data_IF_391656234550
#
_entry.id   IF_391656234550
#
_cell.length_a   1.000
_cell.length_b   1.000
_cell.length_c   1.000
_cell.angle_alpha   90.00
_cell.angle_beta   90.00
_cell.angle_gamma   90.00
#
_symmetry.space_group_name_H-M   'P 1'
#
loop_
_entity.id
_entity.type
_entity.pdbx_description
1 polymer ?
#
# COMPACT_ATOMS: atom_id res chain seq x y z
N UNK A 1 -25.18 -9.42 -38.54
CA UNK A 1 -25.05 -9.20 -37.55
C UNK A 1 -23.18 -8.91 -36.86
N UNK A 2 -23.44 -7.83 -36.47
CA UNK A 2 -21.90 -7.75 -36.19
C UNK A 2 -21.88 -7.16 -34.60
N UNK A 3 -21.07 -8.45 -33.91
CA UNK A 3 -20.50 -8.77 -32.60
C UNK A 3 -20.25 -7.22 -32.25
N UNK A 4 -21.03 -6.33 -31.50
CA UNK A 4 -19.97 -5.67 -30.66
C UNK A 4 -19.26 -6.07 -29.69
N UNK A 5 -17.95 -5.74 -29.54
CA UNK A 5 -16.91 -6.40 -29.04
C UNK A 5 -17.12 -5.11 -28.11
N UNK A 6 -17.43 -5.81 -26.87
CA UNK A 6 -17.32 -4.53 -25.47
C UNK A 6 -16.26 -4.65 -25.21
N UNK A 7 -15.96 -2.87 -25.83
CA UNK A 7 -14.61 -2.14 -25.33
C UNK A 7 -14.03 -2.74 -24.01
N UNK A 8 -13.24 -3.64 -23.80
CA UNK A 8 -12.56 -4.10 -22.32
C UNK A 8 -11.75 -2.76 -21.73
N UNK A 9 -12.84 -2.15 -20.45
CA UNK A 9 -11.91 -1.23 -20.13
C UNK A 9 -10.51 -0.96 -19.72
N UNK A 10 -9.91 -2.29 -20.06
CA UNK A 10 -8.49 -2.46 -19.62
C UNK A 10 -7.94 -3.45 -20.62
N UNK A 11 -6.86 -2.89 -21.07
CA UNK A 11 -6.09 -3.70 -22.30
C UNK A 11 -5.74 -5.13 -21.52
N UNK A 12 -5.75 -5.90 -22.28
CA UNK A 12 -4.88 -7.76 -21.44
C UNK A 12 -3.66 -7.37 -20.92
N UNK A 13 -2.78 -6.39 -21.29
CA UNK A 13 -1.43 -6.14 -21.11
C UNK A 13 -1.42 -5.77 -19.27
N UNK A 14 -2.07 -5.01 -19.37
CA UNK A 14 -2.57 -4.20 -17.91
C UNK A 14 -3.11 -5.15 -16.76
N UNK A 15 -4.13 -6.14 -17.72
CA UNK A 15 -4.46 -6.85 -16.14
C UNK A 15 -3.46 -8.10 -15.75
N UNK A 16 -2.98 -7.93 -16.66
CA UNK A 16 -1.83 -9.21 -16.47
C UNK A 16 -0.55 -8.47 -15.46
N UNK A 17 -0.23 -7.36 -15.55
CA UNK A 17 0.46 -6.56 -14.89
C UNK A 17 0.08 -6.25 -13.76
N UNK A 18 -1.52 -5.76 -13.73
CA UNK A 18 -2.04 -6.04 -11.95
C UNK A 18 -2.28 -6.91 -11.37
N UNK A 19 -2.53 -8.07 -11.77
CA UNK A 19 -1.87 -9.26 -11.47
C UNK A 19 -0.99 -10.00 -11.07
N UNK A 20 0.03 -9.69 -11.34
CA UNK A 20 1.50 -9.75 -11.22
C UNK A 20 1.81 -9.04 -10.36
N UNK A 21 2.00 -7.82 -9.99
CA UNK A 21 1.95 -7.05 -9.10
C UNK A 21 1.28 -6.92 -7.92
N UNK A 22 0.21 -7.78 -7.91
CA UNK A 22 -0.54 -7.94 -6.99
C UNK A 22 -0.10 -9.24 -6.31
N UNK A 23 -0.14 -10.24 -7.21
CA UNK A 23 0.82 -11.48 -6.26
C UNK A 23 2.08 -10.77 -5.90
N UNK A 24 2.57 -10.19 -6.42
CA UNK A 24 3.82 -9.81 -5.48
C UNK A 24 3.79 -9.15 -3.88
N UNK A 25 2.73 -8.50 -4.21
CA UNK A 25 2.17 -7.65 -2.70
C UNK A 25 1.89 -8.94 -1.99
N UNK A 26 0.40 -9.53 -2.30
CA UNK A 26 0.46 -11.06 -1.73
C UNK A 26 1.59 -11.96 -0.92
N UNK A 27 2.43 -12.52 -1.80
CA UNK A 27 3.88 -13.09 -1.45
C UNK A 27 4.37 -12.17 -0.55
N UNK A 28 4.93 -10.80 -0.60
CA UNK A 28 5.63 -10.40 0.76
C UNK A 28 4.58 -10.52 2.03
N UNK A 29 3.17 -10.18 1.74
CA UNK A 29 2.11 -9.85 3.06
C UNK A 29 2.09 -11.41 3.41
N UNK A 30 2.76 -12.54 2.63
CA UNK A 30 2.57 -14.27 3.11
C UNK A 30 3.54 -14.50 3.77
N UNK A 31 4.69 -13.85 3.91
CA UNK A 31 5.91 -14.11 3.80
C UNK A 31 6.72 -13.17 4.71
N UNK A 32 8.12 -13.59 5.68
CA UNK A 32 8.74 -12.55 6.38
C UNK A 32 9.40 -11.05 5.67
N UNK A 33 9.31 -11.99 4.14
CA UNK A 33 10.23 -11.18 3.33
C UNK A 33 9.36 -9.48 3.00
N UNK A 34 8.11 -9.41 3.62
CA UNK A 34 7.54 -8.37 3.22
C UNK A 34 7.61 -7.21 4.19
N UNK A 35 8.50 -7.50 5.82
CA UNK A 35 8.57 -6.56 7.08
C UNK A 35 10.26 -7.03 7.18
N UNK A 36 11.19 -5.60 6.79
CA UNK A 36 11.80 -5.52 7.20
C UNK A 36 12.26 -4.87 8.33
N UNK A 37 13.25 -5.53 9.56
CA UNK A 37 13.35 -5.25 10.62
C UNK A 37 14.23 -4.10 10.55
N UNK A 38 13.76 -3.47 11.09
CA UNK A 38 14.53 -1.97 11.61
C UNK A 38 14.86 -1.72 12.84
N UNK A 39 15.74 -1.93 14.12
CA UNK A 39 15.86 -1.89 15.17
C UNK A 39 14.18 -2.62 15.85
N UNK A 40 13.67 -1.66 16.66
CA UNK A 40 12.47 -2.21 17.38
C UNK A 40 10.91 -2.25 16.45
N UNK A 41 11.20 -1.28 15.23
CA UNK A 41 10.16 -0.93 14.12
C UNK A 41 10.33 -2.03 12.99
N UNK A 42 9.58 -2.51 12.14
CA UNK A 42 9.31 -3.06 11.24
C UNK A 42 8.43 -2.36 10.15
N UNK A 43 9.66 -2.08 8.90
CA UNK A 43 8.42 -1.07 7.56
C UNK A 43 8.15 -2.36 6.82
N UNK A 44 7.13 -1.89 6.44
CA UNK A 44 6.37 -2.60 5.40
C UNK A 44 7.10 -2.16 4.31
N UNK A 45 6.79 -3.29 3.11
CA UNK A 45 7.07 -2.84 1.89
C UNK A 45 5.67 -3.54 1.03
N UNK A 46 5.08 -4.39 1.45
CA UNK A 46 3.65 -4.86 0.46
C UNK A 46 3.16 -3.63 -0.21
N UNK A 47 2.68 -2.29 0.05
CA UNK A 47 2.52 -1.41 -0.50
C UNK A 47 3.33 -1.10 -1.89
N UNK A 48 4.89 -0.89 -1.95
CA UNK A 48 6.05 -0.86 -2.96
C UNK A 48 5.02 -0.97 -4.35
N UNK A 49 4.72 -2.27 -4.36
CA UNK A 49 4.15 -2.65 -5.96
C UNK A 49 2.73 -1.64 -6.00
N UNK A 50 1.84 -1.35 -5.37
CA UNK A 50 0.56 -0.29 -5.87
C UNK A 50 1.61 0.57 -6.36
N UNK A 51 2.48 1.21 -5.72
CA UNK A 51 3.34 2.51 -6.27
C UNK A 51 4.63 2.59 -7.41
N UNK A 52 4.82 1.06 -7.68
CA UNK A 52 5.33 0.95 -9.13
C UNK A 52 4.55 0.69 -10.15
N UNK A 53 3.47 0.23 -10.04
CA UNK A 53 2.36 -0.04 -10.91
C UNK A 53 1.81 1.45 -11.34
N UNK A 54 1.68 2.56 -10.29
CA UNK A 54 1.41 3.60 -10.50
C UNK A 54 1.52 4.30 -11.45
N UNK A 55 3.28 3.99 -11.48
CA UNK A 55 4.33 4.94 -12.14
C UNK A 55 4.67 4.21 -13.21
N UNK A 56 4.96 3.14 -13.47
CA UNK A 56 4.51 2.08 -14.81
C UNK A 56 3.57 2.21 -15.92
N UNK A 57 2.48 1.85 -15.15
CA UNK A 57 0.98 1.47 -15.97
C UNK A 57 -0.25 2.35 -15.97
N UNK A 58 -0.12 3.79 -14.81
CA UNK A 58 -1.44 4.45 -14.54
C UNK A 58 -2.17 4.01 -13.51
N UNK A 59 -3.03 4.81 -13.32
CA UNK A 59 -3.90 4.86 -11.79
C UNK A 59 -4.81 3.69 -12.00
N UNK A 60 -5.40 3.14 -12.88
CA UNK A 60 -6.40 2.60 -13.19
C UNK A 60 -5.74 1.04 -12.62
N UNK A 61 -4.59 0.71 -13.05
CA UNK A 61 -3.83 -0.70 -12.59
C UNK A 61 -3.17 -0.46 -11.17
N UNK A 62 -2.69 0.77 -10.79
CA UNK A 62 -2.60 0.92 -9.38
C UNK A 62 -3.89 0.81 -8.43
N UNK A 63 -4.56 1.31 -8.97
CA UNK A 63 -6.18 0.75 -8.30
C UNK A 63 -6.53 -0.45 -8.11
N UNK A 64 -6.48 -1.36 -9.50
CA UNK A 64 -6.77 -2.84 -9.01
C UNK A 64 -5.79 -3.57 -7.89
N UNK A 65 -4.28 -2.91 -8.09
CA UNK A 65 -3.28 -3.89 -6.64
C UNK A 65 -3.36 -3.38 -5.76
N UNK A 66 -3.79 -1.99 -5.73
CA UNK A 66 -4.73 -1.72 -4.09
C UNK A 66 -5.16 -2.18 -3.54
N UNK A 67 -6.57 -2.49 -4.57
CA UNK A 67 -7.86 -3.14 -3.96
C UNK A 67 -7.28 -4.62 -3.40
N UNK A 68 -6.81 -5.32 -4.54
CA UNK A 68 -6.38 -6.72 -4.48
C UNK A 68 -5.76 -6.48 -2.94
N UNK A 69 -4.53 -5.75 -2.90
CA UNK A 69 -3.99 -5.76 -1.56
C UNK A 69 -4.35 -5.41 -0.47
N UNK A 70 -5.62 -4.58 -0.48
CA UNK A 70 -6.21 -4.60 0.51
C UNK A 70 -7.81 -5.47 1.32
N UNK A 71 -7.93 -6.18 0.06
CA UNK A 71 -8.67 -7.37 0.15
C UNK A 71 -7.92 -8.79 0.90
N UNK A 72 -6.71 -8.59 0.24
CA UNK A 72 -5.71 -9.71 1.13
C UNK A 72 -5.12 -9.23 2.72
N UNK A 73 -5.54 -8.26 2.96
CA UNK A 73 -5.09 -7.29 4.28
C UNK A 73 -6.29 -7.76 5.35
N UNK A 74 -7.37 -8.02 4.80
CA UNK A 74 -8.85 -8.61 5.50
C UNK A 74 -8.62 -9.70 5.28
N UNK A 75 -8.60 -10.79 4.36
CA UNK A 75 -7.96 -11.94 4.52
C UNK A 75 -6.56 -12.26 5.29
N UNK A 76 -5.91 -11.89 5.38
CA UNK A 76 -4.97 -11.96 6.62
C UNK A 76 -5.15 -11.73 8.23
N UNK A 77 -5.86 -10.99 8.29
CA UNK A 77 -6.46 -10.10 9.69
C UNK A 77 -7.38 -11.36 10.11
N UNK A 78 -7.89 -12.28 9.43
CA UNK A 78 -8.97 -13.18 9.58
C UNK A 78 -7.89 -14.51 9.88
N UNK A 79 -7.28 -14.89 8.69
CA UNK A 79 -6.35 -16.09 9.08
C UNK A 79 -5.21 -15.91 10.04
N UNK A 80 -4.71 -14.98 9.84
CA UNK A 80 -3.37 -14.88 11.10
C UNK A 80 -3.71 -13.80 12.10
N UNK A 81 -4.80 -13.58 12.78
CA UNK A 81 -5.35 -12.62 14.09
C UNK A 81 -3.81 -12.21 15.00
N UNK A 82 -4.09 -11.05 14.97
CA UNK A 82 -3.37 -10.33 16.03
C UNK A 82 -4.19 -9.27 16.94
N UNK A 83 -3.83 -9.18 17.90
CA UNK A 83 -4.51 -8.06 19.21
C UNK A 83 -5.13 -7.08 18.18
N UNK A 84 -4.63 -6.13 17.08
CA UNK A 84 -5.08 -5.02 16.47
C UNK A 84 -5.85 -5.80 15.23
N UNK A 85 -6.05 -6.71 14.86
CA UNK A 85 -6.33 -7.45 13.23
C UNK A 85 -7.98 -7.37 13.13
N UNK A 86 -8.58 -6.68 14.51
CA UNK A 86 -10.35 -6.09 14.34
C UNK A 86 -10.26 -4.99 13.67
N UNK A 87 -9.25 -3.85 13.71
CA UNK A 87 -9.98 -2.50 12.65
C UNK A 87 -9.60 -3.17 11.22
N UNK A 88 -8.69 -4.07 10.65
CA UNK A 88 -8.40 -4.38 9.50
C UNK A 88 -9.37 -5.26 8.65
N UNK A 89 -10.95 -5.53 9.79
CA UNK A 89 -11.88 -6.11 9.08
C UNK A 89 -12.47 -4.98 8.49
N UNK A 90 -12.10 -3.95 8.43
CA UNK A 90 -13.28 -3.09 7.97
C UNK A 90 -12.93 -2.36 6.93
N UNK A 91 -13.34 -2.59 5.53
CA UNK A 91 -12.81 -2.14 4.67
C UNK A 91 -12.33 -0.70 4.02
N UNK A 92 -13.22 0.20 4.97
CA UNK A 92 -12.58 1.38 5.17
C UNK A 92 -11.11 2.11 5.39
N UNK A 93 -10.75 1.10 6.55
CA UNK A 93 -8.89 0.77 7.04
C UNK A 93 -8.21 -0.29 6.22
N UNK A 94 -8.75 -0.93 5.51
CA UNK A 94 -7.78 -2.46 4.93
C UNK A 94 -7.98 -1.78 3.44
N UNK A 95 -8.70 -0.94 2.67
CA UNK A 95 -9.02 -1.31 1.44
C UNK A 95 -9.10 0.18 0.90
N UNK A 96 -9.57 1.52 1.72
CA UNK A 96 -9.35 2.01 0.67
C UNK A 96 -7.94 3.16 0.81
N UNK A 97 -7.33 2.97 1.84
CA UNK A 97 -5.72 3.79 1.48
C UNK A 97 -4.71 3.31 0.68
N UNK A 98 -5.40 1.89 0.35
CA UNK A 98 -4.98 1.20 -0.16
C UNK A 98 -4.71 1.43 -1.79
N UNK A 99 -6.16 2.09 -2.16
CA UNK A 99 -6.76 1.88 -3.73
C UNK A 99 -6.17 3.53 -3.24
N UNK A 100 -6.00 4.52 -2.67
CA UNK A 100 -5.52 5.79 -2.63
C UNK A 100 -3.88 5.57 -2.10
N UNK A 101 -2.94 5.08 -2.30
CA UNK A 101 -1.67 5.21 -2.74
C UNK A 101 -1.32 4.74 -4.13
N UNK A 102 -2.43 4.43 -4.90
CA UNK A 102 -2.40 4.24 -6.52
C UNK A 102 -2.24 5.59 -6.91
N UNK A 103 -3.19 6.27 -6.47
CA UNK A 103 -3.84 7.92 -6.97
C UNK A 103 -2.63 8.34 -6.92
N UNK A 104 -2.71 8.86 -5.29
CA UNK A 104 -1.44 9.76 -5.43
C UNK A 104 0.05 9.60 -5.70
N UNK A 105 0.52 8.42 -5.50
CA UNK A 105 1.68 7.69 -6.17
C UNK A 105 1.88 8.77 -7.80
N UNK A 106 0.58 7.97 -8.58
CA UNK A 106 0.57 8.13 -10.24
C UNK A 106 0.62 9.95 -10.38
N UNK A 107 -0.41 10.44 -9.43
CA UNK A 107 0.00 11.93 -9.61
C UNK A 107 0.55 12.95 -9.19
N UNK A 108 1.50 12.37 -8.26
CA UNK A 108 2.89 12.79 -7.74
C UNK A 108 3.85 12.59 -8.84
N UNK A 109 4.09 11.26 -9.69
CA UNK A 109 4.77 11.28 -10.77
C UNK A 109 4.33 11.83 -11.98
N UNK A 110 3.20 12.26 -12.02
CA UNK A 110 2.66 12.58 -13.79
C UNK A 110 3.14 14.05 -13.37
N UNK A 111 3.44 14.64 -11.79
CA UNK A 111 3.62 16.20 -11.88
C UNK A 111 4.97 16.40 -11.90
N UNK A 112 6.11 15.74 -10.69
CA UNK A 112 7.31 15.76 -10.77
C UNK A 112 8.18 15.05 -11.21
N UNK A 113 7.75 13.92 -12.24
CA UNK A 113 8.28 12.87 -12.70
C UNK A 113 9.56 12.09 -11.99
N UNK A 114 9.52 12.59 -10.65
CA UNK A 114 10.26 11.79 -9.75
C UNK A 114 10.14 10.32 -9.12
N UNK A 115 10.51 9.83 -9.18
CA UNK A 115 9.84 8.19 -8.35
C UNK A 115 10.13 8.08 -6.94
N UNK A 116 11.32 8.71 -7.02
CA UNK A 116 11.61 8.96 -5.50
C UNK A 116 10.33 9.60 -4.57
N UNK A 117 9.73 11.32 -5.23
CA UNK A 117 8.42 12.03 -4.67
C UNK A 117 7.37 10.77 -4.53
N UNK A 118 7.01 10.36 -5.72
CA UNK A 118 6.32 9.41 -5.56
C UNK A 118 5.96 8.35 -4.84
N UNK A 119 7.30 7.88 -4.65
CA UNK A 119 7.41 6.61 -3.38
C UNK A 119 7.02 7.32 -1.73
N UNK A 120 7.26 8.14 -1.58
CA UNK A 120 7.17 9.13 -0.47
C UNK A 120 5.63 9.42 -0.41
N UNK A 121 5.02 10.15 -1.07
CA UNK A 121 3.84 10.50 -1.09
C UNK A 121 3.10 9.03 -1.27
N UNK A 122 3.14 8.21 -1.91
CA UNK A 122 2.43 7.14 -1.94
C UNK A 122 2.76 6.28 -0.41
N UNK A 123 3.62 5.90 0.03
CA UNK A 123 3.90 5.34 1.54
C UNK A 123 3.35 6.37 2.63
N UNK A 124 3.35 7.43 2.56
CA UNK A 124 2.89 8.61 3.60
C UNK A 124 1.38 8.27 3.26
N UNK A 125 0.74 8.20 2.09
CA UNK A 125 -0.50 8.14 2.03
C UNK A 125 -1.13 6.78 2.82
N UNK A 126 -0.62 5.61 2.92
CA UNK A 126 -0.35 4.17 3.20
C UNK A 126 -0.81 4.30 4.75
N UNK A 127 0.41 5.16 5.24
CA UNK A 127 0.89 5.56 6.85
C UNK A 127 -0.38 5.95 7.27
N UNK A 128 -0.38 7.56 6.63
CA UNK A 128 -1.69 8.35 7.56
C UNK A 128 -2.74 7.71 7.05
N UNK A 129 -3.30 7.29 6.20
CA UNK A 129 -4.64 6.92 5.63
C UNK A 129 -5.18 5.78 6.48
N UNK A 130 -4.05 4.75 6.66
CA UNK A 130 -4.49 3.66 7.55
C UNK A 130 -4.48 4.01 8.93
N UNK A 131 -3.54 4.45 9.95
CA UNK A 131 -3.22 5.62 10.92
C UNK A 131 -4.38 6.13 11.35
N UNK A 132 -5.04 7.07 10.33
CA UNK A 132 -5.90 8.01 10.59
C UNK A 132 -7.47 7.45 10.50
N UNK A 133 -7.60 6.49 9.82
CA UNK A 133 -8.65 5.49 9.72
C UNK A 133 -8.58 5.33 10.81
N UNK A 134 -8.15 4.17 11.58
CA UNK A 134 -7.96 3.53 12.70
C UNK A 134 -8.21 4.73 14.05
N UNK A 135 -7.53 5.82 13.46
CA UNK A 135 -7.74 6.63 15.32
C UNK A 135 -9.19 7.14 14.85
N UNK A 136 -10.16 7.47 14.00
CA UNK A 136 -11.51 8.28 13.46
C UNK A 136 -12.06 7.18 14.41
N UNK A 137 -12.18 5.79 13.65
CA UNK A 137 -12.68 4.81 13.47
C UNK A 137 -12.40 4.23 15.16
N UNK A 138 -11.58 3.76 15.08
CA UNK A 138 -11.17 2.88 16.34
C UNK A 138 -10.83 3.11 17.62
N UNK A 139 -10.03 4.56 17.73
CA UNK A 139 -8.57 5.20 18.74
C UNK A 139 -8.93 4.42 19.73
N UNK A 140 -9.94 4.83 20.50
CA UNK A 140 -10.27 4.48 21.72
C UNK A 140 -9.93 2.82 22.00
N UNK A 141 -10.65 2.12 21.04
CA UNK A 141 -10.76 -0.15 21.12
C UNK A 141 -8.72 0.03 20.89
N UNK A 142 -8.49 0.74 19.94
CA UNK A 142 -6.86 0.51 19.58
C UNK A 142 -6.09 0.80 20.61
N UNK A 143 -6.27 1.40 21.35
CA UNK A 143 -5.62 1.99 22.40
C UNK A 143 -5.61 1.13 23.62
N UNK A 144 -7.04 0.56 23.78
CA UNK A 144 -7.20 -0.62 24.76
C UNK A 144 -6.64 -1.97 25.03
N UNK A 145 -6.62 -2.05 23.30
CA UNK A 145 -6.23 -3.60 22.83
C UNK A 145 -4.80 -3.52 22.85
N UNK A 146 -3.65 -2.35 23.21
CA UNK A 146 -2.57 -2.25 23.22
C UNK A 146 -2.68 -2.10 24.84
N UNK A 147 -3.62 -2.42 25.75
CA UNK A 147 -3.30 -1.78 27.25
C UNK A 147 -2.55 -0.40 27.77
N UNK A 148 -3.37 0.35 26.91
CA UNK A 148 -2.52 1.51 26.79
C UNK A 148 -4.50 2.27 27.11
N UNK A 149 -4.24 3.46 28.01
CA UNK A 149 -5.65 4.39 28.15
C UNK A 149 -5.74 5.05 26.68
N UNK A 150 -7.22 5.09 27.05
CA UNK A 150 -7.82 5.48 25.69
C UNK A 150 -7.77 6.57 25.27
N UNK A 151 -7.06 7.40 26.10
CA UNK A 151 -6.91 9.26 25.99
C UNK A 151 -5.39 8.93 24.96
N UNK A 152 -4.81 8.23 25.14
CA UNK A 152 -3.44 8.22 24.69
C UNK A 152 -3.36 7.25 23.06
N UNK A 153 -4.33 7.23 22.49
CA UNK A 153 -4.94 6.66 21.09
C UNK A 153 -3.53 7.49 20.29
N UNK A 154 -3.94 8.87 20.38
CA UNK A 154 -3.62 10.05 19.09
C UNK A 154 -1.86 9.52 19.47
N UNK A 155 -0.91 9.73 20.93
CA UNK A 155 -0.14 9.45 20.98
C UNK A 155 0.56 8.27 20.73
N UNK A 156 -0.21 7.30 20.83
CA UNK A 156 0.26 5.81 20.13
C UNK A 156 0.69 6.05 18.64
N UNK A 157 -0.68 6.42 17.88
CA UNK A 157 -1.03 5.94 16.44
C UNK A 157 0.46 7.23 15.87
N UNK A 158 1.04 8.41 16.31
CA UNK A 158 1.86 9.16 16.19
C UNK A 158 3.26 8.44 16.60
N UNK A 159 3.30 8.07 17.36
CA UNK A 159 4.14 6.78 17.63
C UNK A 159 4.72 6.11 16.65
N UNK A 160 3.91 5.11 16.41
CA UNK A 160 3.28 3.95 15.43
C UNK A 160 3.94 4.77 13.72
N UNK A 161 3.12 5.94 13.76
CA UNK A 161 3.40 6.78 12.47
C UNK A 161 4.61 7.13 12.02
N UNK A 162 5.52 7.93 13.36
CA UNK A 162 6.76 7.92 12.96
C UNK A 162 8.05 7.02 13.43
N UNK A 163 7.55 6.03 13.78
CA UNK A 163 8.86 5.04 13.80
C UNK A 163 8.63 3.86 13.00
N UNK A 164 7.70 3.78 12.10
CA UNK A 164 7.56 2.68 11.34
C UNK A 164 7.05 3.23 9.94
N UNK A 165 6.88 4.76 9.96
CA UNK A 165 6.62 5.63 8.33
C UNK A 165 7.90 5.93 8.12
N UNK A 166 8.93 6.63 8.57
CA UNK A 166 9.99 7.12 8.52
C UNK A 166 10.96 5.77 7.84
N UNK A 167 11.46 4.70 8.29
CA UNK A 167 11.78 3.76 7.44
C UNK A 167 11.08 3.08 6.20
N UNK A 168 9.86 3.10 6.23
CA UNK A 168 9.11 2.48 5.27
C UNK A 168 9.85 3.73 4.23
N UNK A 169 9.34 4.98 4.56
CA UNK A 169 9.41 5.87 3.04
C UNK A 169 11.18 5.71 3.01
N UNK A 170 12.29 5.65 3.57
CA UNK A 170 13.08 5.57 3.37
C UNK A 170 13.82 4.09 2.44
N UNK A 171 13.07 2.78 2.61
CA UNK A 171 12.90 2.06 1.92
C UNK A 171 12.44 2.29 0.93
N UNK A 172 10.94 2.89 0.49
CA UNK A 172 10.06 2.76 -0.57
C UNK A 172 10.88 3.42 -1.70
N UNK A 173 12.03 4.48 -1.31
CA UNK A 173 12.12 5.27 -2.02
C UNK A 173 13.80 4.93 -3.05
N UNK A 174 14.07 4.09 -1.97
CA UNK A 174 15.60 2.82 -2.76
C UNK A 174 14.69 2.47 -3.11
N UNK A 175 14.29 1.07 -3.30
CA UNK A 175 13.35 0.17 -3.93
C UNK A 175 12.79 0.79 -5.20
N UNK A 176 11.36 1.63 -4.70
CA UNK A 176 11.05 1.88 -5.82
C UNK A 176 11.54 2.80 -7.08
N UNK A 177 12.55 3.72 -6.64
CA UNK A 177 13.65 3.40 -7.47
C UNK A 177 14.48 3.43 -8.21
N UNK A 178 14.74 2.19 -7.66
CA UNK A 178 16.06 1.54 -8.20
C UNK A 178 14.97 0.39 -9.37
N UNK A 179 13.92 -0.09 -8.90
CA UNK A 179 12.89 -1.31 -9.71
C UNK A 179 12.62 -0.37 -10.77
N UNK A 180 11.91 0.67 -10.70
CA UNK A 180 11.26 1.55 -11.73
C UNK A 180 12.63 1.99 -12.87
N UNK A 181 13.65 2.53 -12.63
CA UNK A 181 14.92 2.72 -13.01
C UNK A 181 15.18 1.42 -14.29
N UNK A 182 15.18 0.07 -13.31
CA UNK A 182 15.56 -1.02 -14.21
C UNK A 182 14.43 -1.40 -15.07
N UNK A 183 12.82 -1.09 -15.05
CA UNK A 183 12.25 -1.59 -15.87
C UNK A 183 12.34 -0.09 -16.76
N UNK A 184 12.50 0.67 -16.94
CA UNK A 184 12.31 1.71 -17.56
C UNK A 184 13.31 1.18 -18.92
N UNK A 185 14.29 0.76 -17.91
CA UNK A 185 15.62 0.44 -19.35
C UNK A 185 15.35 -0.61 -20.13
N UNK A 186 14.79 -1.76 -19.45
CA UNK A 186 14.27 -3.10 -20.22
C UNK A 186 12.84 -2.65 -21.30
N UNK A 187 12.06 -1.78 -21.10
CA UNK A 187 11.20 -0.86 -21.71
C UNK A 187 12.03 -0.19 -23.22
N UNK A 188 12.92 -0.05 -23.38
CA UNK A 188 13.47 1.13 -23.99
C UNK A 188 14.61 -0.11 -25.20
N UNK A 189 14.59 -1.18 -24.43
CA UNK A 189 16.02 -2.05 -25.25
C UNK A 189 14.69 -1.96 -26.34
#
# INVERSE_FOLDING_TARGET
MYSERAKSIMPVRKLVVTGMLAGVSILLGSTPLGFIPIGPAKATIMHLPVIIGAIMEGPLVAIGIGLIFGVFSMIQAIMAPTVISFVFLNPLVAVLPRMLIGLTAYYTYKMTKSAAASATIGTLTNTIGVLGMIYMLYGAQFAAALGQDQGKAAALILGIATTNGIPEVIVAVIVVTAVTAALKRIRKA
#
